data_IF_794027609038
#
_entry.id   IF_794027609038
#
_cell.length_a   1.000
_cell.length_b   1.000
_cell.length_c   1.000
_cell.angle_alpha   90.00
_cell.angle_beta   90.00
_cell.angle_gamma   90.00
#
_symmetry.space_group_name_H-M   'P 1'
#
loop_
_entity.id
_entity.type
_entity.pdbx_description
1 polymer ?
#
# COMPACT_ATOMS: atom_id res chain seq x y z
N UNK A 1 19.73 -12.72 14.28
CA UNK A 1 20.98 -12.13 13.40
C UNK A 1 22.14 -12.71 12.66
N UNK A 2 21.47 -13.67 11.67
CA UNK A 2 22.14 -14.57 10.95
C UNK A 2 22.21 -13.83 9.69
N UNK A 3 23.14 -14.02 8.38
CA UNK A 3 23.21 -14.04 7.07
C UNK A 3 23.53 -15.16 6.11
N UNK A 4 22.70 -15.83 5.48
CA UNK A 4 22.78 -17.06 4.74
C UNK A 4 22.93 -16.09 3.17
N UNK A 5 23.62 -16.44 3.00
CA UNK A 5 23.70 -16.92 1.21
C UNK A 5 24.21 -18.20 0.40
N UNK A 6 23.45 -18.52 -0.32
CA UNK A 6 23.95 -19.91 -1.23
C UNK A 6 24.35 -19.93 -2.88
N UNK A 7 23.97 -20.80 -3.63
CA UNK A 7 24.80 -20.55 -4.49
C UNK A 7 24.18 -20.70 -5.52
N UNK A 8 24.52 -21.65 -6.74
CA UNK A 8 23.20 -21.85 -7.92
C UNK A 8 22.93 -23.51 -7.91
N UNK A 9 23.02 -23.72 -7.07
CA UNK A 9 22.45 -25.46 -6.76
C UNK A 9 21.07 -24.86 -5.50
N UNK A 10 20.23 -26.08 -5.52
CA UNK A 10 19.21 -26.14 -4.46
C UNK A 10 19.72 -26.28 -3.18
N UNK A 11 19.45 -25.26 -2.67
CA UNK A 11 19.78 -24.81 -0.84
C UNK A 11 18.73 -24.59 0.25
N UNK A 12 18.96 -25.41 1.24
CA UNK A 12 18.07 -25.14 2.20
C UNK A 12 19.36 -23.89 3.37
N UNK A 13 18.35 -23.02 3.58
CA UNK A 13 19.15 -22.55 4.94
C UNK A 13 17.61 -21.49 5.65
N UNK A 14 18.29 -21.94 6.91
CA UNK A 14 17.33 -21.71 8.40
C UNK A 14 18.39 -20.59 8.95
N UNK A 15 17.67 -19.74 9.32
CA UNK A 15 17.76 -18.41 9.87
C UNK A 15 17.61 -18.82 11.35
N UNK A 16 16.70 -19.17 12.19
CA UNK A 16 16.63 -19.59 13.36
C UNK A 16 15.64 -18.73 14.45
N UNK A 17 16.94 -17.86 15.26
CA UNK A 17 16.23 -16.39 16.17
C UNK A 17 16.69 -15.22 16.00
N UNK A 18 16.07 -14.41 15.82
CA UNK A 18 16.27 -13.18 15.84
C UNK A 18 16.32 -12.43 13.95
N UNK A 19 16.39 -11.53 13.88
CA UNK A 19 16.25 -11.10 12.36
C UNK A 19 17.52 -11.11 11.84
N UNK A 20 17.03 -12.22 10.49
CA UNK A 20 18.22 -12.39 9.55
C UNK A 20 17.81 -12.49 8.16
N UNK A 21 18.50 -12.69 7.37
CA UNK A 21 18.99 -12.08 5.90
C UNK A 21 18.62 -13.39 5.19
N UNK A 22 17.91 -14.06 4.46
CA UNK A 22 18.15 -14.81 3.36
C UNK A 22 18.53 -14.62 2.15
N UNK A 23 19.23 -15.48 1.63
CA UNK A 23 19.43 -14.93 0.21
C UNK A 23 19.91 -16.29 -0.34
N UNK A 24 18.82 -16.81 -1.05
CA UNK A 24 18.70 -18.44 -2.20
C UNK A 24 20.51 -18.32 -3.01
N UNK A 25 20.59 -17.65 -3.77
CA UNK A 25 21.12 -17.01 -5.02
C UNK A 25 20.38 -17.96 -5.88
N UNK A 26 20.92 -18.34 -6.80
CA UNK A 26 20.26 -19.16 -8.37
C UNK A 26 20.42 -20.58 -7.38
N UNK A 27 19.01 -21.05 -8.44
CA UNK A 27 18.78 -22.85 -8.18
C UNK A 27 17.36 -22.36 -7.38
N UNK A 28 16.78 -23.47 -7.02
CA UNK A 28 15.04 -23.30 -6.59
C UNK A 28 15.48 -23.92 -5.02
N UNK A 29 15.77 -22.60 -4.33
CA UNK A 29 16.15 -22.53 -2.77
C UNK A 29 15.17 -22.74 -1.56
N UNK A 30 15.07 -23.41 -0.36
CA UNK A 30 14.26 -23.16 1.00
C UNK A 30 14.53 -22.21 1.73
N UNK A 31 13.76 -21.06 1.78
CA UNK A 31 14.45 -20.23 2.91
C UNK A 31 13.70 -20.19 4.09
N UNK A 32 14.06 -20.67 4.57
CA UNK A 32 12.89 -21.16 6.51
C UNK A 32 13.66 -19.56 7.80
N UNK A 33 12.50 -18.94 7.90
CA UNK A 33 13.32 -17.57 8.66
C UNK A 33 13.49 -18.09 9.97
N UNK A 34 12.36 -18.50 10.75
CA UNK A 34 12.02 -18.69 12.13
C UNK A 34 11.47 -17.90 12.76
N UNK A 35 11.97 -17.17 14.49
CA UNK A 35 11.00 -16.16 15.01
C UNK A 35 12.42 -14.85 14.57
N UNK A 36 12.02 -13.88 14.39
CA UNK A 36 12.17 -12.72 14.24
C UNK A 36 12.03 -12.09 12.76
N UNK A 37 12.23 -10.77 12.66
CA UNK A 37 11.72 -10.42 11.39
C UNK A 37 13.22 -10.53 10.55
N UNK A 38 12.33 -11.27 9.66
CA UNK A 38 13.47 -12.08 8.40
C UNK A 38 13.54 -11.25 7.52
N UNK A 39 14.02 -11.37 6.54
CA UNK A 39 14.25 -11.13 5.15
C UNK A 39 14.92 -12.10 4.33
N UNK A 40 14.24 -12.48 3.24
CA UNK A 40 14.28 -13.18 2.17
C UNK A 40 14.04 -12.43 0.83
N UNK A 41 15.77 -12.94 -0.19
CA UNK A 41 15.95 -12.38 -1.65
C UNK A 41 15.37 -13.50 -2.06
N UNK A 42 14.58 -13.53 -3.03
CA UNK A 42 13.80 -14.40 -3.61
C UNK A 42 14.07 -13.81 -5.41
N UNK A 43 15.07 -14.70 -6.03
CA UNK A 43 15.33 -14.41 -7.07
C UNK A 43 14.94 -15.38 -8.40
N UNK A 44 15.06 -16.44 -7.89
CA UNK A 44 14.44 -17.51 -8.40
C UNK A 44 12.87 -17.80 -8.74
N UNK A 45 12.44 -18.44 -9.31
CA UNK A 45 10.89 -19.40 -9.16
C UNK A 45 10.59 -20.41 -8.85
N UNK A 46 11.88 -20.99 -8.37
CA UNK A 46 11.49 -22.27 -7.56
C UNK A 46 11.90 -21.89 -6.12
N UNK A 47 12.06 -20.73 -5.66
CA UNK A 47 12.79 -19.92 -4.29
C UNK A 47 11.30 -20.58 -3.41
N UNK A 48 11.16 -21.02 -2.17
CA UNK A 48 10.17 -21.68 -1.28
C UNK A 48 10.34 -20.80 -0.32
N UNK A 49 9.61 -19.82 0.49
CA UNK A 49 9.85 -19.40 1.71
C UNK A 49 8.83 -19.93 2.74
N UNK A 50 9.63 -20.14 4.26
CA UNK A 50 8.85 -20.74 4.75
C UNK A 50 8.67 -19.98 6.49
N UNK A 51 7.49 -19.31 6.51
CA UNK A 51 7.80 -18.89 8.16
C UNK A 51 6.54 -19.65 8.96
N UNK A 52 6.04 -19.50 10.22
CA UNK A 52 4.84 -20.30 10.95
C UNK A 52 4.40 -18.65 11.68
N UNK A 53 3.50 -18.60 11.66
CA UNK A 53 2.45 -17.69 12.94
C UNK A 53 2.83 -17.24 13.77
N UNK A 54 2.94 -15.72 14.58
CA UNK A 54 2.91 -15.13 15.35
C UNK A 54 5.19 -15.32 15.52
N UNK A 55 5.74 -15.78 14.44
CA UNK A 55 7.20 -15.67 14.61
C UNK A 55 7.89 -14.61 14.41
N UNK A 56 7.09 -13.22 13.67
CA UNK A 56 8.13 -12.07 13.40
C UNK A 56 6.60 -10.89 12.35
N UNK A 57 7.39 -10.26 11.87
CA UNK A 57 7.22 -9.27 10.89
C UNK A 57 8.03 -9.36 9.71
N UNK A 58 7.91 -10.10 8.76
CA UNK A 58 8.76 -11.21 7.87
C UNK A 58 8.69 -10.13 6.45
N UNK A 59 9.70 -10.12 5.35
CA UNK A 59 9.87 -9.19 4.00
C UNK A 59 10.58 -10.13 2.93
N UNK A 60 9.87 -10.45 1.96
CA UNK A 60 10.14 -10.81 0.69
C UNK A 60 10.83 -9.53 0.05
N UNK A 61 11.83 -9.65 -0.60
CA UNK A 61 12.27 -8.45 -1.69
C UNK A 61 12.71 -9.63 -2.48
N UNK A 62 11.85 -9.74 -4.04
CA UNK A 62 11.79 -9.88 -5.46
C UNK A 62 12.36 -9.16 -6.17
N UNK A 63 13.26 -9.82 -7.30
CA UNK A 63 13.20 -9.31 -8.55
C UNK A 63 12.29 -10.62 -9.24
N UNK A 64 12.05 -11.14 -8.95
CA UNK A 64 11.08 -11.95 -9.99
C UNK A 64 9.54 -10.71 -11.07
N UNK A 65 9.15 -10.75 -11.77
CA UNK A 65 7.73 -9.91 -12.38
C UNK A 65 7.11 -10.56 -11.81
N UNK A 66 6.78 -11.49 -11.09
CA UNK A 66 5.59 -11.57 -10.39
C UNK A 66 5.53 -12.60 -9.00
N UNK A 67 5.32 -12.61 -8.17
CA UNK A 67 5.53 -13.12 -6.70
C UNK A 67 4.06 -13.30 -5.90
N UNK A 68 3.55 -13.71 -5.19
CA UNK A 68 2.63 -14.29 -4.39
C UNK A 68 3.14 -14.71 -3.36
N UNK A 69 2.83 -13.67 -2.35
CA UNK A 69 3.34 -14.12 -0.42
C UNK A 69 2.95 -15.61 -0.22
N UNK A 70 3.78 -16.12 0.81
CA UNK A 70 3.07 -17.17 1.37
C UNK A 70 2.18 -17.28 2.43
N UNK A 71 1.80 -17.98 3.04
CA UNK A 71 1.21 -17.81 4.46
C UNK A 71 2.26 -16.99 5.06
N UNK A 72 1.58 -16.47 6.44
CA UNK A 72 2.62 -16.08 7.50
C UNK A 72 3.82 -14.93 7.15
N UNK A 73 3.89 -14.53 5.91
CA UNK A 73 4.48 -13.42 5.40
C UNK A 73 3.73 -11.65 4.98
N UNK A 74 4.28 -11.12 5.81
CA UNK A 74 3.36 -9.72 5.45
C UNK A 74 3.68 -8.79 4.96
N UNK A 75 5.26 -8.94 4.41
CA UNK A 75 6.11 -7.39 3.05
C UNK A 75 6.29 -7.90 1.97
N UNK A 76 5.88 -7.38 1.21
CA UNK A 76 6.34 -7.62 -0.37
C UNK A 76 6.73 -6.55 -1.14
N UNK A 77 8.35 -6.47 -1.04
CA UNK A 77 8.70 -5.61 -2.15
C UNK A 77 9.49 -5.84 -3.03
N UNK A 78 9.61 -5.59 -4.07
CA UNK A 78 9.99 -5.40 -6.01
C UNK A 78 11.34 -4.76 -5.68
N UNK A 79 12.02 -5.32 -6.12
CA UNK A 79 13.79 -4.53 -5.95
C UNK A 79 14.36 -4.41 -7.40
N UNK A 80 13.48 -4.68 -8.44
CA UNK A 80 13.67 -4.62 -10.11
C UNK A 80 12.97 -3.42 -10.70
N UNK A 81 13.61 -3.29 -11.76
CA UNK A 81 12.89 -2.04 -12.85
C UNK A 81 12.09 -2.12 -13.75
N UNK A 82 11.70 -3.23 -14.09
CA UNK A 82 10.27 -3.68 -15.40
C UNK A 82 8.94 -4.30 -14.40
N UNK A 83 7.64 -4.23 -15.15
CA UNK A 83 6.41 -4.39 -15.03
C UNK A 83 6.90 -5.62 -14.00
N UNK A 84 5.90 -4.82 -12.77
CA UNK A 84 5.87 -6.60 -11.40
C UNK A 84 4.38 -6.23 -11.25
N UNK A 85 3.80 -8.19 -11.02
CA UNK A 85 2.69 -8.24 -10.58
C UNK A 85 3.15 -8.72 -9.05
N UNK A 86 2.23 -8.01 -8.14
CA UNK A 86 2.87 -8.74 -6.85
C UNK A 86 1.70 -8.80 -6.27
N UNK A 87 1.23 -10.17 -5.42
CA UNK A 87 0.04 -10.47 -4.72
C UNK A 87 0.61 -10.71 -3.20
N UNK A 88 -0.49 -10.11 -2.22
CA UNK A 88 -0.58 -10.43 -1.09
C UNK A 88 -0.97 -12.10 -0.46
N UNK A 89 -1.23 -12.13 0.16
CA UNK A 89 -2.39 -13.31 1.16
C UNK A 89 -3.13 -12.87 1.94
N UNK A 90 -3.91 -13.73 3.10
CA UNK A 90 -4.82 -13.23 4.15
C UNK A 90 -4.50 -12.42 5.00
N UNK A 91 -3.10 -11.77 5.25
CA UNK A 91 -2.92 -11.00 6.50
C UNK A 91 -2.86 -9.46 6.10
N UNK A 92 -2.77 -8.86 6.58
CA UNK A 92 -2.43 -7.50 6.51
C UNK A 92 -0.99 -7.19 5.64
N UNK A 93 -0.97 -6.97 4.80
CA UNK A 93 0.35 -7.03 4.06
C UNK A 93 0.91 -5.45 3.73
N UNK A 94 2.03 -5.49 3.80
CA UNK A 94 2.39 -4.11 2.99
C UNK A 94 3.20 -4.57 1.60
N UNK A 95 2.45 -3.94 0.92
CA UNK A 95 3.45 -4.21 -0.88
C UNK A 95 3.60 -2.79 -1.66
N UNK A 96 5.35 -3.04 -2.01
CA UNK A 96 5.86 -2.10 -2.29
C UNK A 96 5.94 -2.64 -3.69
N UNK A 97 5.50 -1.83 -5.07
CA UNK A 97 6.21 -1.92 -6.52
C UNK A 97 7.32 -1.15 -6.87
N UNK A 98 7.81 -1.09 -8.10
CA UNK A 98 9.13 -0.50 -8.76
C UNK A 98 8.90 0.97 -8.95
N UNK A 99 9.17 1.49 -10.13
CA UNK A 99 9.53 2.28 -10.69
C UNK A 99 8.69 2.11 -12.03
N UNK A 100 8.18 0.84 -12.55
CA UNK A 100 7.22 0.53 -13.91
C UNK A 100 5.60 0.75 -13.51
N UNK A 101 5.27 0.38 -14.36
CA UNK A 101 3.90 0.32 -14.09
C UNK A 101 3.37 -1.52 -13.52
N UNK A 102 3.40 -1.22 -12.49
CA UNK A 102 2.54 -2.38 -11.86
C UNK A 102 1.42 -2.70 -11.70
N UNK A 103 1.35 -4.12 -11.36
CA UNK A 103 -0.02 -4.63 -10.70
C UNK A 103 0.12 -4.97 -9.04
N UNK A 104 -0.49 -4.76 -7.85
CA UNK A 104 -0.45 -4.81 -6.73
C UNK A 104 -2.11 -5.55 -6.47
N UNK A 105 -1.63 -6.55 -5.71
CA UNK A 105 -3.45 -7.14 -4.99
C UNK A 105 -2.75 -7.56 -3.80
N UNK A 106 -3.72 -6.89 -2.47
CA UNK A 106 -3.78 -7.09 -1.63
C UNK A 106 -4.38 -8.10 -0.73
N UNK A 107 -5.24 -8.71 -0.98
CA UNK A 107 -6.20 -10.21 -0.67
C UNK A 107 -7.35 -9.99 0.56
N UNK A 108 -6.81 -10.47 1.55
CA UNK A 108 -7.53 -10.20 2.76
C UNK A 108 -6.85 -9.36 3.50
N UNK A 109 -7.11 -8.89 4.19
CA UNK A 109 -6.64 -7.94 5.29
C UNK A 109 -6.67 -6.17 5.38
N UNK A 110 -5.95 -5.61 6.19
CA UNK A 110 -5.68 -4.39 5.66
C UNK A 110 -4.34 -4.61 5.25
N UNK A 111 -4.56 -4.41 4.15
CA UNK A 111 -3.44 -4.02 3.41
C UNK A 111 -2.47 -2.63 2.96
N UNK A 112 -1.37 -2.58 2.88
CA UNK A 112 -1.00 -1.17 2.49
C UNK A 112 -0.24 -1.24 0.87
N UNK A 113 -0.55 -0.39 -0.01
CA UNK A 113 0.14 -0.50 -1.25
C UNK A 113 0.10 0.77 -1.76
N UNK A 114 1.46 0.38 -2.10
CA UNK A 114 2.12 1.38 -2.87
C UNK A 114 3.42 0.85 -4.06
N UNK A 115 2.45 1.92 -5.01
CA UNK A 115 2.88 0.96 -6.77
C UNK A 115 4.30 1.36 -7.09
N UNK A 116 5.05 2.57 -6.09
CA UNK A 116 6.29 3.34 -6.76
C UNK A 116 6.17 4.07 -7.65
N UNK A 117 6.77 4.47 -8.66
CA UNK A 117 6.70 5.13 -9.38
C UNK A 117 6.30 4.24 -10.90
N UNK A 118 4.98 5.07 -11.81
CA UNK A 118 4.53 4.15 -12.87
C UNK A 118 3.07 4.30 -13.10
N UNK A 119 2.23 4.28 -13.62
CA UNK A 119 0.75 4.00 -13.81
C UNK A 119 0.54 2.87 -13.45
N UNK A 120 0.17 2.44 -12.15
CA UNK A 120 0.33 1.35 -11.32
C UNK A 120 -1.55 0.92 -10.88
N UNK A 121 -1.55 -0.35 -10.77
CA UNK A 121 -3.07 -0.86 -10.21
C UNK A 121 -2.69 -1.68 -8.78
N UNK A 122 -3.90 -0.54 -8.29
CA UNK A 122 -3.88 -1.11 -6.56
C UNK A 122 -4.79 -1.75 -6.34
N UNK A 123 -5.11 -3.03 -6.17
CA UNK A 123 -6.36 -3.59 -5.56
C UNK A 123 -6.19 -4.46 -4.61
N UNK A 124 -6.82 -3.45 -3.36
CA UNK A 124 -6.91 -3.86 -2.01
C UNK A 124 -8.11 -4.90 -1.96
N UNK A 125 -9.08 -5.48 -2.08
CA UNK A 125 -9.25 -6.74 -1.68
C UNK A 125 -10.40 -6.28 -0.77
N UNK A 126 -10.19 -7.26 0.41
CA UNK A 126 -11.38 -6.97 1.38
C UNK A 126 -10.57 -6.96 2.41
N UNK A 127 -11.49 -5.88 3.67
CA UNK A 127 -10.11 -5.27 4.74
C UNK A 127 -10.49 -3.64 4.73
N UNK A 128 -9.71 -3.19 5.41
CA UNK A 128 -9.68 -1.66 5.52
C UNK A 128 -7.98 -1.23 4.66
N UNK A 129 -8.17 -0.91 3.39
CA UNK A 129 -7.24 -0.72 2.75
C UNK A 129 -6.34 0.80 2.64
N UNK A 130 -5.46 1.09 2.24
CA UNK A 130 -4.59 1.75 2.20
C UNK A 130 -3.84 1.94 1.07
N UNK A 131 -3.73 2.84 0.16
CA UNK A 131 -3.24 2.94 -1.40
C UNK A 131 -2.58 4.32 -0.92
N UNK A 132 -1.21 4.18 -1.43
CA UNK A 132 0.29 5.53 -1.58
C UNK A 132 -0.64 5.75 -3.19
N UNK A 133 -0.84 6.80 -3.32
CA UNK A 133 -0.60 7.43 -4.97
C UNK A 133 -0.18 8.00 -4.86
N UNK A 134 1.15 8.48 -5.60
CA UNK A 134 1.83 9.46 -6.25
C UNK A 134 2.11 9.64 -7.28
N UNK A 135 1.48 9.11 -8.22
CA UNK A 135 1.48 9.18 -9.77
C UNK A 135 -0.12 9.44 -10.70
N UNK A 136 -0.10 10.34 -11.20
CA UNK A 136 -1.55 10.43 -12.02
C UNK A 136 -2.19 9.55 -12.75
N UNK A 137 -1.13 8.67 -13.33
CA UNK A 137 -1.96 7.48 -13.79
C UNK A 137 -2.20 5.83 -12.81
N UNK A 138 -2.18 5.98 -11.32
CA UNK A 138 -2.41 5.46 -10.60
C UNK A 138 -4.08 5.08 -10.82
N UNK A 139 -4.18 3.72 -10.52
CA UNK A 139 -5.90 3.07 -10.50
C UNK A 139 -6.23 2.31 -9.13
N UNK A 140 -6.76 3.21 -8.03
CA UNK A 140 -7.12 2.52 -6.79
C UNK A 140 -8.43 1.49 -7.47
N UNK A 141 -8.43 -0.17 -6.98
CA UNK A 141 -9.80 -0.90 -7.25
C UNK A 141 -10.52 -1.18 -6.01
N UNK A 142 -11.14 -0.67 -6.31
CA UNK A 142 -12.14 -1.28 -4.61
C UNK A 142 -13.62 -2.03 -4.88
N UNK A 143 -13.64 -2.98 -4.07
CA UNK A 143 -15.52 -3.44 -4.32
C UNK A 143 -16.33 -2.94 -3.26
N UNK A 144 -17.64 -2.88 -3.41
CA UNK A 144 -18.44 -2.49 -2.49
C UNK A 144 -18.78 -3.20 -1.50
N UNK A 145 -18.58 -2.62 -0.23
CA UNK A 145 -18.55 -3.38 0.87
C UNK A 145 -17.41 -4.35 1.38
N UNK A 146 -16.49 -3.56 0.42
CA UNK A 146 -15.23 -4.54 1.07
C UNK A 146 -14.06 -3.93 2.10
N UNK A 147 -14.62 -2.76 2.95
CA UNK A 147 -13.83 -2.23 3.74
C UNK A 147 -14.13 -0.40 4.20
N UNK A 148 -13.36 0.08 5.04
CA UNK A 148 -13.70 1.39 5.08
C UNK A 148 -11.83 1.93 4.35
N UNK A 149 -12.24 2.46 3.34
CA UNK A 149 -10.67 2.67 2.20
C UNK A 149 -10.36 3.48 2.42
N UNK A 150 -8.86 3.62 2.44
CA UNK A 150 -7.91 5.04 2.29
C UNK A 150 -7.22 5.31 1.19
N UNK A 151 -6.81 6.41 0.36
CA UNK A 151 -6.36 6.73 -0.65
C UNK A 151 -5.36 7.99 0.38
N UNK A 152 -4.05 7.70 0.09
CA UNK A 152 -3.20 8.55 0.79
C UNK A 152 -2.21 9.29 -1.16
N UNK A 153 -2.26 10.47 -0.33
CA UNK A 153 -1.76 11.12 -2.20
C UNK A 153 -0.78 12.54 -1.83
N UNK A 154 0.46 12.37 -2.92
CA UNK A 154 1.06 13.26 -3.11
C UNK A 154 0.90 14.60 -4.45
N UNK A 155 0.05 13.91 -4.63
CA UNK A 155 -0.46 14.74 -6.28
C UNK A 155 -1.44 16.04 -5.60
N UNK A 156 -1.33 16.90 -6.80
CA UNK A 156 -1.83 18.16 -6.79
C UNK A 156 -3.47 18.39 -6.99
N UNK A 157 -3.98 17.37 -7.37
CA UNK A 157 -5.27 16.81 -7.63
C UNK A 157 -5.90 15.35 -7.18
N UNK A 158 -6.42 15.11 -6.65
CA UNK A 158 -7.19 13.65 -6.69
C UNK A 158 -8.38 13.60 -6.76
N UNK A 159 -8.91 12.74 -7.34
CA UNK A 159 -10.67 12.49 -7.53
C UNK A 159 -11.07 10.87 -6.85
N UNK A 160 -11.30 10.70 -5.70
CA UNK A 160 -11.49 9.36 -5.30
C UNK A 160 -12.23 8.17 -6.38
N UNK A 161 -12.03 7.44 -6.44
CA UNK A 161 -12.25 6.40 -7.23
C UNK A 161 -14.07 5.73 -6.60
N UNK A 162 -14.93 5.30 -7.13
CA UNK A 162 -16.17 4.76 -6.19
C UNK A 162 -15.27 3.43 -5.28
N UNK A 163 -15.85 3.13 -4.55
CA UNK A 163 -16.14 2.13 -2.81
C UNK A 163 -14.45 3.08 -2.98
N UNK A 164 -14.17 4.11 -2.26
CA UNK A 164 -13.19 4.45 -1.55
C UNK A 164 -13.79 5.42 -0.48
N UNK A 165 -13.80 5.78 0.59
CA UNK A 165 -14.33 6.66 2.00
C UNK A 165 -13.30 7.36 1.88
N UNK A 166 -11.88 7.20 2.12
CA UNK A 166 -11.25 8.13 2.80
C UNK A 166 -10.07 8.93 1.44
N UNK A 167 -9.73 9.93 1.75
CA UNK A 167 -9.13 11.19 0.97
C UNK A 167 -7.87 11.77 1.89
N UNK A 168 -6.89 11.11 2.20
CA UNK A 168 -5.62 11.95 2.54
C UNK A 168 -4.24 12.64 1.90
N UNK A 169 -4.50 13.84 1.92
CA UNK A 169 -3.01 14.70 1.52
C UNK A 169 -2.25 14.30 2.03
N UNK A 170 -0.64 14.17 1.62
CA UNK A 170 0.20 13.74 2.64
C UNK A 170 1.49 14.52 2.15
N UNK A 171 1.46 15.38 0.76
CA UNK A 171 2.16 16.55 0.51
C UNK A 171 2.25 17.63 0.93
N UNK A 172 2.83 18.98 1.06
CA UNK A 172 2.85 19.81 1.48
C UNK A 172 2.46 21.31 0.47
N UNK A 173 2.28 20.88 -0.65
CA UNK A 173 1.72 21.85 -1.48
C UNK A 173 -0.03 22.11 -1.44
N UNK A 174 -0.69 23.14 -2.50
CA UNK A 174 -1.75 23.59 -2.63
C UNK A 174 -2.22 22.32 -3.04
N UNK A 175 -4.08 21.86 -2.54
CA UNK A 175 -4.45 20.24 -3.07
C UNK A 175 -5.78 20.75 -3.35
N UNK A 176 -6.12 19.79 -4.28
CA UNK A 176 -7.38 19.43 -4.77
C UNK A 176 -8.02 18.22 -4.59
N UNK A 177 -8.77 18.10 -3.19
CA UNK A 177 -9.45 16.59 -3.21
C UNK A 177 -10.63 16.79 -3.43
N UNK A 178 -11.27 15.74 -4.15
CA UNK A 178 -13.13 15.50 -4.53
C UNK A 178 -12.88 14.39 -3.89
N UNK A 179 -14.08 13.92 -2.82
CA UNK A 179 -15.13 12.63 -3.28
C UNK A 179 -15.80 11.81 -3.77
N UNK A 180 -16.36 11.02 -3.70
CA UNK A 180 -16.97 10.65 -4.87
C UNK A 180 -18.78 10.83 -4.38
N UNK A 181 -19.52 9.26 -4.49
CA UNK A 181 -20.82 9.48 -3.74
C UNK A 181 -21.21 9.21 -2.48
N UNK A 182 -20.56 8.73 -1.85
CA UNK A 182 -20.19 8.22 -0.75
C UNK A 182 -19.85 9.03 0.67
N UNK A 183 -20.43 8.66 1.72
CA UNK A 183 -19.78 9.57 2.79
C UNK A 183 -18.25 9.59 3.26
N UNK A 184 -17.92 10.42 2.51
CA UNK A 184 -16.53 10.96 2.38
C UNK A 184 -15.73 10.98 3.63
N UNK A 185 -14.29 10.74 4.16
CA UNK A 185 -13.77 11.57 5.15
C UNK A 185 -12.74 12.00 4.30
N UNK A 186 -12.07 13.72 3.79
CA UNK A 186 -11.28 14.33 3.04
C UNK A 186 -10.51 15.48 3.98
N UNK A 187 -8.76 14.81 4.34
CA UNK A 187 -7.98 15.62 4.98
C UNK A 187 -6.92 16.34 4.11
N UNK A 188 -6.98 17.59 3.79
CA UNK A 188 -6.29 18.41 3.10
C UNK A 188 -4.68 18.01 4.49
N UNK A 189 -3.68 19.38 3.54
CA UNK A 189 -2.48 19.94 4.33
C UNK A 189 -1.96 20.79 4.98
N UNK A 190 -1.34 21.43 5.04
CA UNK A 190 -0.86 22.63 5.38
C UNK A 190 -0.76 23.75 4.81
N UNK A 191 -1.12 23.74 3.41
CA UNK A 191 -1.34 25.08 2.42
C UNK A 191 -2.81 24.97 2.20
N UNK A 192 -2.93 26.38 1.44
CA UNK A 192 -4.59 26.57 0.81
C UNK A 192 -5.13 25.33 0.07
N UNK A 193 -5.53 24.93 0.58
CA UNK A 193 -6.54 23.45 -0.19
C UNK A 193 -8.12 23.94 -0.80
N UNK A 194 -8.42 22.74 -1.43
CA UNK A 194 -9.25 22.94 -1.78
C UNK A 194 -9.91 21.60 -1.85
N UNK A 195 -11.30 21.14 -0.87
CA UNK A 195 -11.67 19.90 -0.34
C UNK A 195 -13.12 20.19 -1.26
N UNK A 196 -13.78 19.04 -1.88
CA UNK A 196 -15.04 18.90 -2.46
C UNK A 196 -15.52 17.29 -1.63
N UNK A 197 -16.54 17.20 -1.35
CA UNK A 197 -17.05 16.15 -0.77
C UNK A 197 -17.91 15.29 -1.77
N UNK A 198 -18.85 16.03 -2.36
CA UNK A 198 -19.38 15.52 -3.51
C UNK A 198 -20.65 14.86 -2.72
N UNK A 199 -21.61 13.99 -3.10
CA UNK A 199 -23.06 13.29 -2.78
C UNK A 199 -22.10 12.67 -1.19
N UNK A 200 -23.46 12.75 -0.06
CA UNK A 200 -23.08 11.93 1.04
C UNK A 200 -23.20 13.15 2.19
N UNK A 201 -22.84 12.47 3.15
CA UNK A 201 -22.46 13.09 4.36
C UNK A 201 -21.00 13.09 4.73
N UNK A 202 -20.52 14.04 3.95
CA UNK A 202 -18.89 14.06 4.13
C UNK A 202 -18.41 15.11 4.95
N UNK A 203 -17.12 14.09 5.55
CA UNK A 203 -16.45 15.28 6.80
C UNK A 203 -15.28 15.83 6.16
N UNK A 204 -15.38 16.88 5.99
CA UNK A 204 -13.91 17.51 5.13
C UNK A 204 -12.67 18.62 5.90
N UNK A 205 -11.80 18.45 6.11
CA UNK A 205 -10.41 18.82 7.25
C UNK A 205 -9.35 19.56 6.42
N UNK A 206 -9.72 21.11 6.28
CA UNK A 206 -8.64 21.28 5.75
C UNK A 206 -7.25 21.12 5.63
N UNK A 207 -7.14 21.40 7.50
CA UNK A 207 -5.67 21.11 7.97
C UNK A 207 -5.36 22.40 8.16
N UNK A 208 -4.39 23.07 8.01
CA UNK A 208 -3.42 24.20 8.13
C UNK A 208 -3.56 25.10 6.91
N UNK A 209 -4.12 26.20 6.83
CA UNK A 209 -4.28 26.74 5.33
C UNK A 209 -5.71 27.70 5.59
N UNK A 210 -6.06 28.26 4.48
CA UNK A 210 -6.90 29.27 4.57
C UNK A 210 -7.63 28.08 3.44
N UNK A 211 -8.57 27.07 3.35
CA UNK A 211 -9.18 26.75 3.01
C UNK A 211 -10.79 26.67 2.09
N UNK A 212 -11.14 26.19 1.12
CA UNK A 212 -12.33 25.57 0.59
C UNK A 212 -12.61 24.21 0.91
N UNK A 213 -13.70 24.61 1.67
CA UNK A 213 -14.46 23.26 2.00
C UNK A 213 -15.69 23.34 1.35
N UNK A 214 -16.04 22.60 0.35
CA UNK A 214 -17.54 22.29 -0.10
C UNK A 214 -18.04 20.73 -0.32
N UNK A 215 -18.97 20.53 1.05
CA UNK A 215 -19.73 19.41 1.35
C UNK A 215 -20.58 18.87 -0.12
N UNK A 216 -21.28 19.56 -0.48
CA UNK A 216 -21.87 18.72 -1.69
C UNK A 216 -23.85 18.96 -1.12
N UNK A 217 -23.95 17.59 -1.67
CA UNK A 217 -25.50 17.40 -1.07
C UNK A 217 -25.05 16.43 -0.14
N UNK A 218 -26.20 16.33 1.19
CA UNK A 218 -26.09 15.40 1.99
C UNK A 218 -25.87 16.22 3.57
N UNK A 219 -25.80 15.92 4.06
CA UNK A 219 -25.70 16.96 5.58
C UNK A 219 -23.76 16.63 5.99
N UNK A 220 -23.46 17.84 5.24
CA UNK A 220 -22.12 17.59 5.62
C UNK A 220 -21.06 18.33 6.94
N UNK A 221 -19.95 17.61 7.48
CA UNK A 221 -19.37 18.24 8.49
C UNK A 221 -18.27 18.68 7.96
N UNK A 222 -17.99 19.87 8.47
CA UNK A 222 -16.46 20.87 8.15
C UNK A 222 -15.90 21.05 9.95
N UNK A 223 -14.48 20.68 9.42
CA UNK A 223 -13.34 20.81 10.47
C UNK A 223 -12.79 22.23 9.85
N UNK A 224 -13.05 23.43 10.76
CA UNK A 224 -13.00 24.51 10.54
C UNK A 224 -11.98 25.01 11.68
N UNK A 225 -9.86 24.94 11.13
CA UNK A 225 -9.60 25.02 12.06
C UNK A 225 -8.68 26.83 12.02
N UNK A 226 -8.84 27.46 10.72
CA UNK A 226 -8.25 28.83 10.62
C UNK A 226 -9.31 29.64 9.90
N UNK A 227 -9.14 30.69 10.55
CA UNK A 227 -10.16 31.68 10.25
C UNK A 227 -10.44 32.46 8.36
N UNK A 228 -9.69 32.04 8.24
CA UNK A 228 -9.13 31.86 6.28
C UNK A 228 -10.14 30.60 6.04
N UNK A 229 -10.41 29.51 6.30
CA UNK A 229 -11.33 28.86 5.80
C UNK A 229 -13.36 29.28 5.20
N UNK A 230 -13.77 28.33 4.03
CA UNK A 230 -14.92 29.30 3.23
C UNK A 230 -15.58 27.62 2.70
#
# INVERSE_FOLDING_TARGET
>A
NFTGTGNALANTITGGAGNDLLNGGGGADSLIGGTGNDTYIVDHVGDLVTEAADEGIDTVRTTLANYTLGSDVENLTYINTVAFVGTGNDLDNTITGGAAADTLSGGVGNDTLNGGGGADSLIGGAGDDTYIVDHAGDIVTEAASAGTDTVRTTLASYTLGSDVEHLTYIGTAAFVGIGNSLDNTITGGAAADTLAGGDGNDTLNGGAGADRLIGGTGDDTYIVDNAGDM
#
